data_IF_405888324560
#
_entry.id   IF_405888324560
#
_cell.length_a   1.000
_cell.length_b   1.000
_cell.length_c   1.000
_cell.angle_alpha   90.00
_cell.angle_beta   90.00
_cell.angle_gamma   90.00
#
_symmetry.space_group_name_H-M   'P 1'
#
loop_
_entity.id
_entity.type
_entity.pdbx_description
1 polymer ?
#
# COMPACT_ATOMS: atom_id res chain seq x y z
N UNK A 1 -66.96 -2.95 -56.13
CA UNK A 1 -66.17 -1.47 -56.31
C UNK A 1 -65.38 -2.08 -57.02
N UNK A 2 -64.23 -2.61 -55.91
CA UNK A 2 -62.68 -2.88 -55.89
C UNK A 2 -62.40 -3.69 -57.17
N UNK A 3 -63.30 -4.94 -57.82
CA UNK A 3 -63.15 -5.11 -58.97
C UNK A 3 -63.15 -4.50 -60.37
N UNK A 4 -63.80 -3.88 -60.30
CA UNK A 4 -64.06 -3.05 -61.78
C UNK A 4 -62.96 -1.90 -61.53
N UNK A 5 -62.66 -0.99 -60.47
CA UNK A 5 -61.70 -0.72 -60.26
C UNK A 5 -60.45 -1.24 -60.78
N UNK A 6 -59.72 -2.79 -61.03
CA UNK A 6 -58.61 -2.70 -61.16
C UNK A 6 -58.87 -3.01 -62.73
N UNK A 7 -60.30 -3.58 -63.48
CA UNK A 7 -60.36 -3.85 -64.64
C UNK A 7 -60.45 -2.76 -65.63
N UNK A 8 -61.01 -1.25 -64.74
CA UNK A 8 -60.73 -0.25 -65.61
C UNK A 8 -59.30 0.23 -65.53
N UNK A 9 -58.68 0.02 -64.58
CA UNK A 9 -56.75 0.21 -64.83
C UNK A 9 -56.51 -0.47 -65.42
N UNK A 10 -56.42 -2.14 -65.64
CA UNK A 10 -55.72 -2.73 -67.04
C UNK A 10 -56.05 -2.47 -68.15
N UNK A 11 -57.43 -1.58 -68.72
CA UNK A 11 -57.83 -0.99 -70.18
C UNK A 11 -57.03 0.35 -70.38
N UNK A 12 -57.03 1.21 -69.18
CA UNK A 12 -56.02 2.48 -69.34
C UNK A 12 -54.70 2.14 -69.66
N UNK A 13 -53.84 0.88 -68.90
CA UNK A 13 -52.27 1.03 -68.77
C UNK A 13 -52.01 -0.36 -70.05
N UNK A 14 -52.58 -1.13 -71.01
CA UNK A 14 -52.80 -1.92 -71.92
C UNK A 14 -51.39 -1.70 -72.63
N UNK A 15 -50.74 -0.89 -73.03
CA UNK A 15 -49.66 -0.68 -73.86
C UNK A 15 -48.55 -0.31 -72.92
N UNK A 16 -48.18 -0.80 -71.46
CA UNK A 16 -47.04 -0.76 -70.86
C UNK A 16 -46.88 -2.03 -70.14
N UNK A 17 -47.55 -3.46 -70.95
CA UNK A 17 -46.75 -4.43 -71.20
C UNK A 17 -46.30 -5.17 -69.21
N UNK A 18 -45.09 -6.03 -69.32
CA UNK A 18 -44.39 -6.87 -68.42
C UNK A 18 -43.94 -5.38 -67.50
N UNK A 19 -43.81 -4.29 -67.96
CA UNK A 19 -42.88 -2.92 -67.04
C UNK A 19 -44.30 -2.87 -66.04
N UNK A 20 -45.79 -2.89 -66.15
CA UNK A 20 -46.52 -2.25 -65.47
C UNK A 20 -46.48 -2.77 -63.72
N UNK A 21 -45.61 -1.84 -63.21
CA UNK A 21 -45.30 -1.71 -61.66
C UNK A 21 -46.58 -0.77 -60.87
N UNK A 22 -47.19 -1.25 -59.75
CA UNK A 22 -47.56 -0.62 -58.99
C UNK A 22 -47.14 0.65 -58.28
N UNK A 23 -47.41 2.21 -58.92
CA UNK A 23 -47.33 3.53 -59.06
C UNK A 23 -46.00 3.51 -57.50
N UNK A 24 -46.22 2.95 -56.91
CA UNK A 24 -45.44 2.71 -55.13
C UNK A 24 -44.51 2.00 -55.53
N UNK A 25 -43.91 1.09 -56.48
CA UNK A 25 -42.98 0.65 -56.60
C UNK A 25 -41.91 0.57 -57.82
N UNK A 26 -42.14 1.75 -58.59
CA UNK A 26 -41.10 2.87 -59.59
C UNK A 26 -40.36 3.08 -59.03
N UNK A 27 -39.16 2.84 -59.66
CA UNK A 27 -37.83 3.23 -59.24
C UNK A 27 -38.38 5.05 -59.28
N UNK A 28 -37.12 5.73 -57.91
CA UNK A 28 -37.63 7.09 -57.99
C UNK A 28 -39.46 6.94 -56.99
N UNK A 29 -40.35 6.89 -57.46
CA UNK A 29 -41.71 6.99 -56.58
C UNK A 29 -41.42 6.20 -55.34
N UNK A 30 -40.96 4.76 -55.40
CA UNK A 30 -40.58 4.04 -54.25
C UNK A 30 -40.01 4.65 -53.15
N UNK A 31 -38.72 5.86 -53.06
CA UNK A 31 -37.60 6.02 -52.60
C UNK A 31 -38.50 7.16 -52.00
N UNK A 32 -39.53 8.04 -52.54
CA UNK A 32 -40.31 9.04 -51.86
C UNK A 32 -41.20 8.46 -50.86
N UNK A 33 -41.68 7.06 -50.91
CA UNK A 33 -42.35 6.64 -49.95
C UNK A 33 -41.84 5.53 -48.94
N UNK A 34 -40.35 5.49 -49.40
CA UNK A 34 -39.84 4.57 -48.50
C UNK A 34 -39.53 5.23 -46.73
N UNK A 35 -39.94 4.98 -45.95
CA UNK A 35 -39.73 6.16 -44.81
C UNK A 35 -38.36 5.61 -44.21
N UNK A 36 -37.76 6.79 -43.82
CA UNK A 36 -36.33 6.91 -43.52
C UNK A 36 -36.33 6.01 -42.51
N UNK A 37 -34.86 5.19 -42.32
CA UNK A 37 -34.78 4.08 -41.35
C UNK A 37 -34.73 5.04 -39.56
N UNK A 38 -35.38 4.62 -38.88
CA UNK A 38 -35.68 4.96 -37.95
C UNK A 38 -34.52 4.98 -36.64
N UNK A 39 -33.37 6.29 -36.83
CA UNK A 39 -32.13 6.47 -36.18
C UNK A 39 -32.31 5.73 -34.87
N UNK A 40 -31.76 5.33 -34.68
CA UNK A 40 -31.58 4.20 -33.18
C UNK A 40 -30.80 5.53 -32.30
N UNK A 41 -31.64 5.76 -31.46
CA UNK A 41 -31.47 7.38 -30.43
C UNK A 41 -29.99 6.10 -29.79
N UNK A 42 -29.00 6.66 -29.24
CA UNK A 42 -27.67 6.13 -28.78
C UNK A 42 -28.58 6.24 -26.93
N UNK A 43 -28.34 5.79 -26.04
CA UNK A 43 -28.41 6.20 -25.06
C UNK A 43 -27.71 7.75 -24.13
N UNK A 44 -29.00 8.04 -23.98
CA UNK A 44 -28.61 9.44 -23.00
C UNK A 44 -27.81 9.24 -21.59
N UNK A 45 -26.79 10.26 -21.74
CA UNK A 45 -26.32 10.31 -20.07
C UNK A 45 -27.54 10.14 -18.95
N UNK A 46 -28.16 10.61 -18.45
CA UNK A 46 -29.76 10.71 -18.30
C UNK A 46 -30.37 8.88 -18.14
N UNK A 47 -29.95 8.27 -19.78
CA UNK A 47 -30.74 6.60 -19.14
C UNK A 47 -29.59 5.52 -18.97
N UNK A 48 -28.15 6.50 -18.61
CA UNK A 48 -27.47 5.63 -18.06
C UNK A 48 -27.50 5.76 -16.33
N UNK A 49 -27.26 6.91 -16.08
CA UNK A 49 -27.62 7.06 -14.79
C UNK A 49 -28.76 6.41 -14.02
N UNK A 50 -30.05 6.57 -15.06
CA UNK A 50 -31.35 5.70 -14.19
C UNK A 50 -31.07 4.37 -14.48
N UNK A 51 -29.51 3.54 -14.75
CA UNK A 51 -29.35 2.25 -14.41
C UNK A 51 -28.05 2.09 -13.82
N UNK A 52 -27.86 3.39 -13.26
CA UNK A 52 -26.77 3.19 -12.04
C UNK A 52 -27.48 2.38 -11.19
N UNK A 53 -26.83 1.37 -10.23
CA UNK A 53 -27.39 0.39 -9.17
C UNK A 53 -26.39 0.39 -7.84
N UNK A 54 -27.01 0.26 -7.07
CA UNK A 54 -25.95 0.07 -5.82
C UNK A 54 -24.49 -1.26 -6.33
N UNK A 55 -24.85 -2.10 -7.37
CA UNK A 55 -23.72 -2.96 -7.54
C UNK A 55 -22.43 -1.98 -8.55
N UNK A 56 -22.99 -0.74 -9.16
CA UNK A 56 -22.12 0.16 -9.40
C UNK A 56 -21.05 0.71 -8.30
N UNK A 57 -21.65 0.74 -7.23
CA UNK A 57 -20.91 1.18 -6.15
C UNK A 57 -20.22 0.07 -5.35
N UNK A 58 -19.98 -1.08 -6.03
CA UNK A 58 -19.36 -2.44 -4.80
C UNK A 58 -19.75 -2.81 -4.18
N UNK A 59 -21.51 -2.26 -3.96
CA UNK A 59 -22.20 -3.17 -2.25
C UNK A 59 -22.45 -4.62 -2.45
N UNK A 60 -22.28 -5.17 -3.34
CA UNK A 60 -22.40 -6.31 -3.98
C UNK A 60 -21.42 -7.66 -4.46
N UNK A 61 -19.86 -6.74 -4.31
CA UNK A 61 -18.79 -7.74 -4.78
C UNK A 61 -18.31 -8.12 -3.26
N UNK A 62 -19.31 -7.91 -2.23
CA UNK A 62 -18.87 -8.89 -0.98
C UNK A 62 -19.38 -10.39 -0.95
N UNK A 63 -20.45 -10.29 -1.90
CA UNK A 63 -21.61 -11.56 -1.49
C UNK A 63 -21.23 -12.30 -2.57
N UNK A 64 -20.65 -12.03 -3.84
CA UNK A 64 -19.79 -13.16 -4.79
C UNK A 64 -18.89 -14.28 -3.86
N UNK A 65 -17.77 -13.62 -3.51
CA UNK A 65 -17.05 -14.66 -2.39
C UNK A 65 -15.42 -14.66 -3.36
N UNK A 66 -15.84 -13.51 -4.42
CA UNK A 66 -14.04 -13.44 -5.26
C UNK A 66 -13.77 -12.81 -4.61
N UNK A 67 -13.68 -11.61 -3.89
CA UNK A 67 -13.00 -11.12 -2.59
C UNK A 67 -12.12 -12.00 -1.86
N UNK A 68 -12.67 -12.39 -1.44
CA UNK A 68 -12.33 -13.53 -0.46
C UNK A 68 -11.72 -14.67 -0.66
N UNK A 69 -12.04 -14.92 -1.65
CA UNK A 69 -11.07 -15.92 -2.25
C UNK A 69 -9.56 -15.05 -2.63
N UNK A 70 -9.28 -13.83 -3.21
CA UNK A 70 -8.36 -13.34 -3.82
C UNK A 70 -7.07 -12.90 -1.98
N UNK A 71 -7.84 -12.38 -1.00
CA UNK A 71 -7.75 -11.85 0.00
C UNK A 71 -7.48 -12.97 1.00
N UNK A 72 -7.65 -14.02 1.06
CA UNK A 72 -7.52 -15.05 1.98
C UNK A 72 -6.10 -15.49 2.18
N UNK A 73 -5.55 -15.73 0.41
CA UNK A 73 -4.38 -16.15 0.56
C UNK A 73 -3.08 -15.34 0.50
N UNK A 74 -3.20 -13.76 0.01
CA UNK A 74 -3.15 -12.57 0.49
C UNK A 74 -2.54 -12.39 1.62
N UNK A 75 -3.71 -12.17 2.60
CA UNK A 75 -3.57 -11.85 4.18
C UNK A 75 -2.52 -13.54 4.62
N UNK A 76 -2.76 -14.46 4.58
CA UNK A 76 -2.15 -15.50 4.93
C UNK A 76 -0.60 -15.59 4.50
N UNK A 77 -0.24 -15.21 3.24
CA UNK A 77 1.42 -14.96 2.99
C UNK A 77 1.89 -13.64 4.03
N UNK A 78 1.05 -12.31 4.16
CA UNK A 78 0.83 -11.18 4.54
C UNK A 78 1.67 -11.65 6.47
N UNK A 79 0.99 -12.65 6.74
CA UNK A 79 0.88 -13.22 7.97
C UNK A 79 2.03 -13.96 8.15
N UNK A 80 2.46 -14.60 7.42
CA UNK A 80 3.99 -15.65 7.31
C UNK A 80 4.89 -14.78 7.39
N UNK A 81 4.81 -14.09 6.53
CA UNK A 81 5.80 -12.74 6.40
C UNK A 81 6.16 -12.22 7.16
N UNK A 82 5.48 -11.45 8.34
CA UNK A 82 5.62 -11.26 9.11
C UNK A 82 5.93 -12.30 10.58
N UNK A 83 5.47 -13.14 10.86
CA UNK A 83 5.58 -14.18 11.72
C UNK A 83 7.31 -14.59 11.64
N UNK A 84 7.22 -14.48 10.72
CA UNK A 84 8.98 -15.21 10.28
C UNK A 84 10.17 -13.63 10.50
N UNK A 85 9.54 -12.28 10.40
CA UNK A 85 10.27 -11.36 11.11
C UNK A 85 9.94 -11.35 12.45
N UNK A 86 8.97 -11.70 13.04
CA UNK A 86 8.86 -11.37 14.69
C UNK A 86 10.02 -12.91 15.02
N UNK A 87 10.06 -13.94 14.68
CA UNK A 87 11.05 -14.85 14.84
C UNK A 87 12.48 -14.40 14.51
N UNK A 88 12.42 -13.67 13.61
CA UNK A 88 14.18 -13.35 13.30
C UNK A 88 14.57 -12.27 14.42
N UNK A 89 13.38 -11.02 14.89
CA UNK A 89 14.03 -10.02 15.20
C UNK A 89 13.88 -11.11 16.77
N UNK A 90 13.39 -12.13 17.40
CA UNK A 90 13.36 -12.51 18.74
C UNK A 90 14.59 -13.22 18.97
N UNK A 91 15.10 -13.98 17.78
CA UNK A 91 16.23 -14.64 17.98
C UNK A 91 17.44 -13.44 17.91
N UNK A 92 17.58 -12.18 17.48
CA UNK A 92 18.73 -11.19 17.63
C UNK A 92 18.20 -10.87 18.77
N UNK A 93 17.26 -10.68 19.12
CA UNK A 93 17.29 -10.29 20.97
C UNK A 93 17.67 -11.00 21.83
N UNK A 94 17.14 -12.40 21.75
CA UNK A 94 17.90 -13.56 22.90
C UNK A 94 19.12 -13.39 22.51
N UNK A 95 19.59 -13.44 21.34
CA UNK A 95 21.47 -13.21 21.41
C UNK A 95 22.12 -12.23 21.91
N UNK A 96 21.57 -11.14 22.18
CA UNK A 96 21.98 -9.95 22.48
C UNK A 96 22.16 -9.53 24.22
N UNK A 97 20.53 -10.25 24.78
CA UNK A 97 20.58 -10.32 25.86
C UNK A 97 21.56 -11.56 26.54
N UNK A 98 21.52 -12.81 25.69
CA UNK A 98 22.79 -13.69 26.00
C UNK A 98 24.21 -12.88 25.74
N UNK A 99 24.64 -12.26 25.08
CA UNK A 99 26.09 -11.50 25.42
C UNK A 99 26.11 -10.70 26.19
N UNK A 100 24.98 -9.63 26.10
CA UNK A 100 24.58 -9.08 27.54
C UNK A 100 25.05 -9.65 28.77
N UNK A 101 24.57 -10.62 29.21
CA UNK A 101 24.52 -11.61 30.20
C UNK A 101 26.23 -12.10 30.42
N UNK A 102 26.57 -12.48 29.32
CA UNK A 102 28.40 -12.95 29.40
C UNK A 102 29.32 -11.67 29.49
N UNK A 103 28.59 -10.55 28.96
CA UNK A 103 29.73 -9.07 29.00
C UNK A 103 29.32 -8.92 30.95
N UNK A 104 28.23 -8.98 31.34
CA UNK A 104 28.06 -8.73 33.13
C UNK A 104 28.83 -9.72 33.48
N UNK A 105 28.90 -11.21 33.49
CA UNK A 105 29.56 -11.92 33.61
C UNK A 105 31.15 -11.86 33.77
N UNK A 106 31.91 -11.48 32.75
CA UNK A 106 32.72 -10.59 32.24
C UNK A 106 33.21 -9.51 33.00
N UNK A 107 32.77 -9.05 33.44
CA UNK A 107 33.28 -7.80 34.39
C UNK A 107 33.79 -7.60 35.42
N UNK A 108 34.90 -7.58 35.27
CA UNK A 108 35.99 -7.96 36.11
C UNK A 108 36.33 -6.79 37.18
N UNK A 109 35.69 -7.61 38.36
CA UNK A 109 35.72 -6.80 39.78
C UNK A 109 37.03 -6.82 40.22
N UNK A 110 37.74 -5.55 39.73
CA UNK A 110 39.15 -5.05 40.74
C UNK A 110 38.95 -5.03 41.70
N UNK A 111 39.77 -5.89 43.17
CA UNK A 111 39.91 -5.32 44.00
C UNK A 111 40.89 -4.94 43.95
N UNK A 112 40.95 -3.28 44.31
CA UNK A 112 41.82 -2.05 44.71
C UNK A 112 42.10 -2.17 45.65
N UNK A 113 43.39 -2.85 46.40
CA UNK A 113 44.16 -3.06 47.86
C UNK A 113 44.06 -1.34 48.50
N UNK A 114 43.01 -1.26 48.83
CA UNK A 114 43.10 0.07 49.40
C UNK A 114 43.53 0.02 51.08
N UNK A 115 44.47 0.97 51.17
CA UNK A 115 45.05 1.17 52.83
C UNK A 115 44.05 1.19 53.90
N UNK A 116 44.36 0.80 54.66
CA UNK A 116 43.49 1.02 55.64
C UNK A 116 43.76 2.53 56.47
N UNK A 117 42.90 3.05 57.66
CA UNK A 117 42.84 4.04 58.02
C UNK A 117 44.21 4.30 58.60
N UNK A 118 45.07 3.24 59.42
CA UNK A 118 46.11 3.50 60.48
C UNK A 118 47.39 3.89 59.68
N UNK A 119 47.43 3.39 57.93
CA UNK A 119 48.31 3.27 56.98
C UNK A 119 48.15 4.51 56.09
N UNK A 120 46.94 5.28 56.24
CA UNK A 120 46.71 6.62 55.46
C UNK A 120 47.01 7.20 56.56
N UNK A 121 47.06 7.58 57.61
CA UNK A 121 47.48 8.64 58.92
C UNK A 121 49.12 8.39 58.85
N UNK A 122 49.50 6.89 58.79
CA UNK A 122 51.48 7.01 59.04
C UNK A 122 51.56 7.78 57.46
N UNK A 123 51.30 7.21 56.13
CA UNK A 123 51.82 7.88 55.03
C UNK A 123 51.52 9.56 55.19
N UNK A 124 50.92 10.22 55.77
CA UNK A 124 50.08 11.41 55.92
C UNK A 124 51.25 12.34 56.88
N UNK A 125 52.09 11.75 57.92
CA UNK A 125 52.64 12.05 59.04
C UNK A 125 54.02 11.95 58.08
N UNK A 126 54.38 11.18 57.61
CA UNK A 126 55.52 11.36 56.67
C UNK A 126 55.51 11.77 55.67
N UNK A 127 54.76 12.16 54.80
CA UNK A 127 54.57 13.34 53.77
C UNK A 127 54.27 14.58 54.57
N UNK A 128 53.86 15.37 55.46
CA UNK A 128 53.67 16.19 56.20
C UNK A 128 55.67 16.79 56.65
N UNK A 129 56.20 15.25 57.21
CA UNK A 129 57.43 15.61 57.85
C UNK A 129 58.35 15.70 56.85
N UNK A 130 58.56 14.97 55.52
CA UNK A 130 59.11 15.45 54.70
C UNK A 130 58.92 16.84 53.65
N UNK A 131 57.67 17.13 53.91
CA UNK A 131 56.98 18.45 53.20
C UNK A 131 57.84 19.64 54.14
N UNK A 132 57.84 19.28 55.75
CA UNK A 132 58.17 20.67 56.64
C UNK A 132 59.71 20.17 56.38
N UNK A 133 60.91 19.34 56.24
CA UNK A 133 61.95 19.32 55.65
C UNK A 133 62.51 19.67 54.43
N UNK A 134 61.45 19.49 53.35
CA UNK A 134 61.93 20.13 52.25
C UNK A 134 61.81 21.38 52.45
N UNK A 135 60.58 22.20 53.06
CA UNK A 135 60.83 23.51 53.51
C UNK A 135 61.69 24.35 54.19
N UNK A 136 62.24 23.49 55.31
CA UNK A 136 63.00 23.82 56.26
C UNK A 136 64.74 23.58 56.18
N UNK A 137 64.87 22.30 55.41
CA UNK A 137 66.09 22.13 55.02
C UNK A 137 66.58 22.43 53.96
N UNK A 138 66.37 23.42 53.36
CA UNK A 138 66.88 24.13 52.34
C UNK A 138 67.35 25.31 52.34
N UNK A 139 66.66 25.65 53.57
CA UNK A 139 67.32 27.57 54.19
C UNK A 139 67.99 27.25 55.03
N UNK A 140 68.42 26.07 55.96
CA UNK A 140 69.37 26.61 57.34
C UNK A 140 70.71 25.31 56.89
N UNK A 141 70.48 24.86 56.12
CA UNK A 141 71.54 23.96 56.65
C UNK A 141 72.62 24.02 55.36
N UNK A 142 72.61 25.47 54.32
CA UNK A 142 73.76 25.63 53.68
C UNK A 142 74.49 27.12 54.02
N UNK A 143 73.94 27.27 54.59
CA UNK A 143 74.93 28.92 55.84
C UNK A 143 75.37 28.43 56.92
N UNK A 144 76.21 27.21 57.25
CA UNK A 144 76.87 26.70 58.01
C UNK A 144 77.96 25.38 57.65
N UNK A 145 79.06 25.85 57.03
CA UNK A 145 79.80 25.08 57.25
C UNK A 145 81.15 25.92 56.78
#
# INVERSE_FOLDING_TARGET
MREIGRKVAEIQNEGLGEHRLPAKKLPGVRELFEKPPELRKRRTRYDIYKRIDASYYGYRDEEDGVLARVEGPAEAKMRAEAEEEEDVVEEERREREEKERKDKEREFVVHVPLPDEKEIERMVVERKKMELLSKYASEGLLEEQ
#
